data_IF_040434090430
#
_entry.id   IF_040434090430
#
_cell.length_a   1.000
_cell.length_b   1.000
_cell.length_c   1.000
_cell.angle_alpha   90.00
_cell.angle_beta   90.00
_cell.angle_gamma   90.00
#
_symmetry.space_group_name_H-M   'P 1'
#
loop_
_entity.id
_entity.type
_entity.pdbx_description
1 polymer ?
#
# COMPACT_ATOMS: atom_id res chain seq x y z
N UNK A 1 -39.30 20.89 9.80
CA UNK A 1 -38.66 20.32 8.70
C UNK A 1 -37.10 19.69 9.48
N UNK A 2 -36.94 18.58 10.01
CA UNK A 2 -35.98 18.31 10.41
C UNK A 2 -35.13 17.84 9.66
N UNK A 3 -34.25 18.29 8.88
CA UNK A 3 -33.06 17.72 7.67
C UNK A 3 -32.12 16.59 8.46
N UNK A 4 -32.45 15.46 7.24
CA UNK A 4 -31.68 14.29 7.92
C UNK A 4 -30.12 14.44 7.49
N UNK A 5 -29.12 13.98 8.52
CA UNK A 5 -28.18 14.15 8.36
C UNK A 5 -27.54 13.75 6.89
N UNK A 6 -27.22 14.08 5.20
CA UNK A 6 -26.50 13.24 4.21
C UNK A 6 -25.49 12.63 5.56
N UNK A 7 -25.60 11.33 4.54
CA UNK A 7 -24.44 10.44 4.81
C UNK A 7 -23.57 10.56 4.36
N UNK A 8 -22.49 11.42 4.66
CA UNK A 8 -20.51 11.80 4.05
C UNK A 8 -19.95 10.30 3.94
N UNK A 9 -19.33 10.90 2.94
CA UNK A 9 -18.01 9.75 3.16
C UNK A 9 -17.15 10.04 3.87
N UNK A 10 -16.24 9.26 4.95
CA UNK A 10 -15.15 9.38 5.45
C UNK A 10 -14.16 8.48 4.54
N UNK A 11 -13.16 9.06 4.06
CA UNK A 11 -11.60 8.26 3.27
C UNK A 11 -10.70 8.03 4.38
N UNK A 12 -10.29 6.81 4.58
CA UNK A 12 -9.52 5.99 5.94
C UNK A 12 -8.11 6.09 5.10
N UNK A 13 -8.18 6.12 3.99
CA UNK A 13 -6.51 5.87 3.86
C UNK A 13 -6.56 6.08 1.98
N UNK A 14 -5.60 6.39 1.42
CA UNK A 14 -5.36 6.44 0.29
C UNK A 14 -4.05 5.07 -0.28
N UNK A 15 -4.21 4.30 -1.28
CA UNK A 15 -3.48 3.26 -1.23
C UNK A 15 -3.13 3.62 -3.27
N UNK A 16 -2.26 3.41 -3.63
CA UNK A 16 -1.55 3.95 -5.08
C UNK A 16 -0.22 3.92 -5.93
N UNK A 17 0.15 3.55 -6.42
CA UNK A 17 1.55 3.15 -7.30
C UNK A 17 2.46 4.33 -6.89
N UNK A 18 2.35 5.53 -7.80
CA UNK A 18 3.63 6.29 -7.72
C UNK A 18 2.59 7.90 -8.51
N UNK A 19 1.61 8.38 -7.51
CA UNK A 19 1.01 9.92 -7.90
C UNK A 19 1.97 10.59 -7.38
N UNK A 20 2.94 11.12 -7.74
CA UNK A 20 3.94 12.56 -6.97
C UNK A 20 2.30 13.75 -6.84
N UNK A 21 2.35 14.30 -5.59
CA UNK A 21 1.63 14.75 -5.38
C UNK A 21 -0.11 14.01 -4.63
N UNK A 22 -0.33 13.14 -4.60
CA UNK A 22 -1.43 12.59 -3.78
C UNK A 22 -1.55 13.02 -2.58
N UNK A 23 -0.10 12.71 -2.07
CA UNK A 23 0.61 12.20 -0.72
C UNK A 23 0.67 13.95 -0.28
N UNK A 24 0.77 14.50 -1.10
CA UNK A 24 0.82 16.19 -0.57
C UNK A 24 -0.21 17.19 -0.90
N UNK A 25 -1.41 16.43 -1.55
CA UNK A 25 -2.93 17.06 -1.37
C UNK A 25 -3.39 16.72 -0.52
N UNK A 26 -3.42 15.41 0.06
CA UNK A 26 -3.83 14.73 2.12
C UNK A 26 -2.84 14.61 2.43
N UNK A 27 -2.36 15.28 2.96
CA UNK A 27 -1.43 15.39 4.45
C UNK A 27 -2.09 14.32 5.17
N UNK A 28 -3.20 14.80 5.48
CA UNK A 28 -4.01 14.16 6.87
C UNK A 28 -4.64 12.79 6.38
N UNK A 29 -4.33 12.56 5.15
CA UNK A 29 -4.95 10.74 5.02
C UNK A 29 -4.24 10.17 4.48
N UNK A 30 -4.07 8.77 5.41
CA UNK A 30 -3.17 7.89 5.31
C UNK A 30 -3.03 7.45 4.01
N UNK A 31 -1.23 7.77 3.28
CA UNK A 31 -1.03 7.18 2.21
C UNK A 31 -0.40 5.91 2.15
N UNK A 32 -0.11 5.07 0.99
CA UNK A 32 -0.13 3.65 1.22
C UNK A 32 0.73 3.24 -0.25
N UNK A 33 1.92 3.06 -0.44
CA UNK A 33 2.25 2.55 -1.59
C UNK A 33 1.14 1.12 -2.16
N UNK A 34 1.20 0.69 -3.20
CA UNK A 34 0.53 -0.03 -3.57
C UNK A 34 1.26 -1.42 -3.51
N UNK A 35 1.22 -2.33 -2.58
CA UNK A 35 1.67 -3.73 -2.48
C UNK A 35 2.23 -4.54 -3.73
N UNK A 36 1.01 -4.14 -4.79
CA UNK A 36 1.57 -5.15 -5.93
C UNK A 36 2.52 -4.21 -6.77
N UNK A 37 2.24 -3.29 -6.77
CA UNK A 37 3.51 -2.26 -7.82
C UNK A 37 4.91 -2.25 -7.37
N UNK A 38 4.39 -2.22 -5.61
CA UNK A 38 5.83 -2.31 -5.10
C UNK A 38 6.80 -4.07 -5.58
N UNK A 39 5.69 -4.83 -5.38
CA UNK A 39 6.47 -6.20 -5.80
C UNK A 39 7.15 -5.98 -6.82
N UNK A 40 5.93 -5.39 -8.46
CA UNK A 40 6.28 -5.30 -9.64
C UNK A 40 7.60 -4.35 -9.68
N UNK A 41 7.94 -3.14 -8.80
CA UNK A 41 9.03 -2.71 -9.28
C UNK A 41 10.26 -3.73 -9.08
N UNK A 42 10.18 -4.11 -7.85
CA UNK A 42 11.40 -5.15 -7.14
C UNK A 42 11.77 -5.94 -8.18
N UNK A 43 10.70 -6.78 -8.45
CA UNK A 43 10.72 -7.87 -9.44
C UNK A 43 11.63 -7.06 -11.06
N UNK A 44 11.04 -6.13 -11.53
CA UNK A 44 11.74 -5.64 -12.69
C UNK A 44 13.31 -5.31 -12.47
N UNK A 45 13.56 -4.89 -11.58
CA UNK A 45 14.96 -5.24 -11.49
C UNK A 45 15.83 -5.58 -11.04
N UNK A 46 15.47 -6.77 -9.85
CA UNK A 46 15.98 -8.18 -9.50
C UNK A 46 15.99 -9.10 -10.75
N UNK A 47 17.07 -9.81 -10.85
CA UNK A 47 17.24 -10.53 -12.01
C UNK A 47 16.38 -11.69 -11.56
N UNK A 48 15.69 -12.48 -12.26
CA UNK A 48 15.26 -13.98 -11.82
C UNK A 48 15.62 -15.03 -11.08
N UNK A 49 16.88 -14.74 -11.39
CA UNK A 49 17.99 -15.66 -10.47
C UNK A 49 18.89 -15.55 -9.35
N UNK A 50 18.82 -14.51 -8.54
CA UNK A 50 20.03 -13.91 -8.17
C UNK A 50 20.70 -14.68 -7.77
N UNK A 51 22.22 -14.29 -7.82
CA UNK A 51 23.39 -14.64 -7.04
C UNK A 51 23.86 -14.32 -5.49
N UNK A 52 23.64 -13.00 -5.37
CA UNK A 52 23.81 -12.68 -4.12
C UNK A 52 22.91 -12.68 -3.01
N UNK A 53 23.68 -13.09 -1.72
CA UNK A 53 22.34 -13.01 -0.89
C UNK A 53 21.34 -11.82 -0.52
N UNK A 54 22.14 -10.53 -0.78
CA UNK A 54 20.87 -9.24 -0.88
C UNK A 54 19.95 -9.54 -1.23
N UNK A 55 20.35 -10.00 -3.01
CA UNK A 55 19.36 -9.97 -3.88
C UNK A 55 18.80 -11.47 -3.33
N UNK A 56 18.63 -12.37 -2.93
CA UNK A 56 17.90 -13.70 -2.74
C UNK A 56 16.93 -12.84 -1.66
N UNK A 57 17.30 -12.28 -0.40
CA UNK A 57 16.31 -11.69 0.48
C UNK A 57 15.71 -10.77 0.28
N UNK A 58 16.42 -9.71 -0.27
CA UNK A 58 15.22 -8.74 -0.68
C UNK A 58 14.00 -9.51 -1.96
N UNK A 59 14.37 -10.16 -2.91
CA UNK A 59 13.62 -11.22 -3.36
C UNK A 59 12.18 -11.84 -2.34
N UNK A 60 12.79 -12.28 -1.31
CA UNK A 60 12.36 -13.11 -0.39
C UNK A 60 11.05 -11.89 0.83
N UNK A 61 11.72 -11.02 0.94
CA UNK A 61 11.09 -10.27 1.35
C UNK A 61 9.61 -9.41 0.44
N UNK A 62 10.24 -9.11 -0.83
CA UNK A 62 9.09 -8.82 -2.04
C UNK A 62 8.14 -9.25 -1.97
N UNK A 63 8.48 -10.74 -2.13
CA UNK A 63 6.97 -11.78 -2.62
C UNK A 63 6.98 -12.29 -1.16
N UNK A 64 6.64 -11.93 0.11
CA UNK A 64 5.94 -11.62 1.34
C UNK A 64 5.35 -10.46 1.60
N UNK A 65 5.43 -9.39 1.01
CA UNK A 65 4.25 -7.69 1.01
C UNK A 65 3.19 -8.00 1.08
N UNK A 66 2.84 -9.37 -0.26
CA UNK A 66 1.25 -9.59 -0.29
C UNK A 66 0.79 -10.25 0.83
N UNK A 67 1.64 -11.01 1.59
CA UNK A 67 0.93 -11.42 2.70
C UNK A 67 -0.03 -10.81 4.14
N UNK A 68 -0.91 -10.70 3.53
CA UNK A 68 -2.23 -10.02 4.84
C UNK A 68 -2.41 -11.30 5.87
N UNK A 69 -2.61 -11.14 7.15
CA UNK A 69 -3.33 -11.64 7.81
C UNK A 69 -4.46 -10.73 8.13
N UNK A 70 -5.57 -10.89 8.26
CA UNK A 70 -7.01 -10.74 8.57
C UNK A 70 -6.26 -10.04 10.29
N UNK A 71 -6.25 -8.85 10.64
CA UNK A 71 -6.20 -8.09 11.61
C UNK A 71 -7.70 -7.74 11.80
N UNK A 72 -7.89 -8.15 12.97
CA UNK A 72 -9.63 -7.75 13.74
C UNK A 72 -9.53 -6.26 14.01
N UNK A 73 -10.27 -5.69 13.00
CA UNK A 73 -10.26 -4.06 13.36
C UNK A 73 -11.49 -4.23 14.23
N UNK A 74 -10.47 -3.87 15.63
CA UNK A 74 -11.61 -3.20 16.73
C UNK A 74 -11.83 -1.62 16.24
N UNK A 75 -12.97 -1.43 15.65
CA UNK A 75 -13.34 0.34 15.43
C UNK A 75 -13.63 0.52 17.20
N UNK A 76 -12.82 1.36 17.73
CA UNK A 76 -13.53 2.02 19.06
C UNK A 76 -14.22 3.40 18.71
#
# INVERSE_FOLDING_TARGET
MSLKPKKGIHIQSITADDFKGIAQFFPDIPFQLCQFHQQQTIRRYLTRKPKSDTARTLKKLADSILHWKKRSLKHS
#
